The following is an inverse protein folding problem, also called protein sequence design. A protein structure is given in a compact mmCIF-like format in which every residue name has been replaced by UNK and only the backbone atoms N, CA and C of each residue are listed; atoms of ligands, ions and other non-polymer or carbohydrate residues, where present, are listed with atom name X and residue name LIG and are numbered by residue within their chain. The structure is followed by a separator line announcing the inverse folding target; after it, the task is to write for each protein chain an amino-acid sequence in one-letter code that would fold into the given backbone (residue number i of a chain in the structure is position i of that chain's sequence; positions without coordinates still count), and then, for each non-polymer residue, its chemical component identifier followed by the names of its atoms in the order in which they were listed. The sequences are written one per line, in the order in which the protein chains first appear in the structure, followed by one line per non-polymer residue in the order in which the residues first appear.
data_IF_563196413456
#
_entry.id   IF_563196413456
#
_cell.length_a   1.000
_cell.length_b   1.000
_cell.length_c   1.000
_cell.angle_alpha   90.00
_cell.angle_beta   90.00
_cell.angle_gamma   90.00
#
_symmetry.space_group_name_H-M   'P 1'
#
loop_
_entity.id
_entity.type
_entity.pdbx_description
1 polymer ?
#
# COMPACT_ATOMS: atom_id res chain seq x y z
N UNK A 1 -32.58 -9.46 3.74
CA UNK A 1 -32.51 -8.69 4.73
C UNK A 1 -32.29 -9.22 5.91
N UNK A 2 -31.92 -10.49 6.48
CA UNK A 2 -30.96 -10.33 7.78
C UNK A 2 -29.41 -10.18 7.47
N UNK A 3 -28.82 -10.48 6.77
CA UNK A 3 -27.65 -10.30 6.34
C UNK A 3 -27.39 -9.12 6.15
N UNK A 4 -27.92 -7.95 5.79
CA UNK A 4 -27.46 -6.12 5.88
C UNK A 4 -27.84 -5.72 7.15
N UNK A 5 -29.15 -6.38 7.60
CA UNK A 5 -29.36 -5.99 9.19
C UNK A 5 -28.36 -6.43 10.08
N UNK A 6 -26.98 -7.68 9.59
CA UNK A 6 -25.87 -8.25 10.41
C UNK A 6 -24.90 -7.11 10.24
N UNK A 7 -24.83 -7.09 9.16
CA UNK A 7 -23.33 -6.01 7.97
C UNK A 7 -23.83 -4.30 8.96
N UNK A 8 -25.06 -4.17 9.11
CA UNK A 8 -25.13 -2.26 9.62
C UNK A 8 -25.23 -2.82 11.28
N UNK A 9 -25.25 -3.38 11.57
CA UNK A 9 -25.33 -3.76 13.54
C UNK A 9 -23.88 -3.77 13.84
N UNK A 10 -23.08 -4.43 12.76
CA UNK A 10 -21.61 -4.57 12.71
C UNK A 10 -20.96 -3.21 12.61
N UNK A 11 -21.44 -2.54 11.57
CA UNK A 11 -20.69 -1.23 10.88
C UNK A 11 -20.95 -0.06 12.05
N UNK A 12 -22.05 -0.13 13.00
CA UNK A 12 -22.27 1.09 13.69
C UNK A 12 -22.06 0.62 15.05
N UNK A 13 -21.30 -0.50 15.62
CA UNK A 13 -21.18 -0.81 16.98
C UNK A 13 -22.15 -1.18 17.61
N UNK A 14 -23.10 -2.19 17.53
CA UNK A 14 -24.41 -2.23 17.68
C UNK A 14 -25.25 -1.49 18.53
N UNK A 15 -24.80 0.36 18.31
CA UNK A 15 -25.99 1.01 17.93
C UNK A 15 -26.97 0.47 16.49
N UNK A 16 -28.43 0.86 16.99
CA UNK A 16 -29.69 0.26 16.28
C UNK A 16 -29.23 1.30 14.97
N UNK A 17 -28.94 1.17 13.83
CA UNK A 17 -28.96 2.57 12.51
C UNK A 17 -30.58 2.87 12.62
N UNK A 18 -30.57 3.83 12.77
CA UNK A 18 -31.63 4.53 12.68
C UNK A 18 -32.53 4.49 11.31
N UNK A 19 -33.59 4.13 10.95
CA UNK A 19 -34.24 3.75 9.84
C UNK A 19 -34.26 4.93 8.59
N UNK A 20 -33.13 6.08 8.53
CA UNK A 20 -32.81 6.65 7.94
C UNK A 20 -31.81 6.23 6.85
N UNK A 21 -30.86 5.56 7.69
CA UNK A 21 -29.38 4.84 7.41
C UNK A 21 -29.85 4.30 6.20
N UNK A 22 -30.99 3.45 5.98
CA UNK A 22 -31.24 2.11 4.56
C UNK A 22 -31.49 3.52 3.63
N UNK A 23 -32.26 4.27 3.93
CA UNK A 23 -32.81 4.81 2.77
C UNK A 23 -32.08 5.27 2.03
N UNK A 24 -30.60 6.31 2.69
CA UNK A 24 -29.41 6.93 2.26
C UNK A 24 -28.83 5.96 1.82
N UNK A 25 -28.57 4.36 2.54
CA UNK A 25 -27.20 4.18 1.49
C UNK A 25 -28.22 3.27 0.14
N UNK A 26 -29.75 3.19 -0.38
CA UNK A 26 -30.18 3.30 -1.22
C UNK A 26 -29.92 4.31 -2.68
N UNK A 27 -30.07 5.26 -1.69
CA UNK A 27 -29.57 6.40 -2.41
C UNK A 27 -28.23 6.95 -2.55
N UNK A 28 -27.32 6.48 -1.80
CA UNK A 28 -25.80 6.58 -2.63
C UNK A 28 -25.86 4.82 -3.54
N UNK A 29 -26.33 4.14 -3.73
CA UNK A 29 -26.30 2.87 -4.66
C UNK A 29 -26.39 3.72 -5.80
N UNK A 30 -27.92 4.71 -6.06
CA UNK A 30 -28.53 4.24 -7.02
C UNK A 30 -27.56 5.89 -7.77
N UNK A 31 -26.71 6.72 -7.07
CA UNK A 31 -26.21 7.68 -7.60
C UNK A 31 -24.95 6.86 -7.93
N UNK A 32 -24.06 6.21 -7.35
CA UNK A 32 -23.17 5.12 -7.88
C UNK A 32 -23.16 4.19 -9.34
N UNK A 33 -24.67 3.71 -9.09
CA UNK A 33 -25.34 3.01 -10.60
C UNK A 33 -25.38 4.04 -11.69
N UNK A 34 -25.21 5.16 -11.76
CA UNK A 34 -25.57 6.25 -12.71
C UNK A 34 -24.37 7.00 -13.03
N UNK A 35 -23.16 6.49 -12.00
CA UNK A 35 -21.86 6.60 -12.05
C UNK A 35 -21.50 8.57 -11.87
N UNK A 36 -22.60 9.31 -10.73
CA UNK A 36 -22.19 9.91 -10.12
C UNK A 36 -22.04 10.24 -8.81
N UNK A 37 -20.75 9.85 -8.99
CA UNK A 37 -19.83 10.09 -7.67
C UNK A 37 -19.65 11.01 -6.94
N UNK A 38 -19.63 12.36 -7.01
CA UNK A 38 -20.12 13.54 -6.55
C UNK A 38 -21.15 13.44 -5.80
N UNK A 39 -22.61 13.31 -6.50
CA UNK A 39 -24.02 12.48 -5.27
C UNK A 39 -23.73 11.86 -4.20
N UNK A 40 -22.84 10.48 -4.88
CA UNK A 40 -22.30 9.56 -3.84
C UNK A 40 -22.07 9.93 -2.19
N UNK A 41 -20.88 11.01 -2.61
CA UNK A 41 -19.89 11.39 -1.94
C UNK A 41 -20.59 12.25 -0.92
N UNK A 42 -21.13 13.51 -0.94
CA UNK A 42 -22.50 13.88 -0.69
C UNK A 42 -23.24 13.15 0.41
N UNK A 43 -23.80 12.44 -0.15
CA UNK A 43 -25.29 11.40 0.46
C UNK A 43 -24.22 10.58 1.37
N UNK A 44 -23.11 10.05 1.37
CA UNK A 44 -22.19 9.31 2.00
C UNK A 44 -21.89 10.48 3.53
N UNK A 45 -21.54 11.29 3.23
CA UNK A 45 -21.51 12.55 4.39
C UNK A 45 -22.39 12.60 5.11
N UNK A 46 -23.49 12.62 4.49
CA UNK A 46 -24.61 13.72 5.11
C UNK A 46 -25.40 12.10 6.34
N UNK A 47 -24.99 11.04 5.87
CA UNK A 47 -25.40 9.11 6.19
C UNK A 47 -24.42 9.27 7.31
N UNK A 48 -23.17 9.86 7.80
CA UNK A 48 -22.53 9.89 8.96
C UNK A 48 -21.99 8.47 9.00
N UNK A 49 -21.57 7.66 7.74
CA UNK A 49 -21.05 6.75 7.82
C UNK A 49 -19.92 6.96 8.39
N UNK A 50 -19.75 5.91 9.51
CA UNK A 50 -18.54 5.21 10.40
C UNK A 50 -17.49 5.57 9.99
N UNK A 51 -16.38 6.12 9.70
CA UNK A 51 -15.16 5.59 9.04
C UNK A 51 -14.70 4.08 8.90
N UNK A 52 -14.15 3.45 8.08
CA UNK A 52 -14.10 2.17 8.01
C UNK A 52 -12.60 1.75 8.95
N UNK A 53 -13.20 1.09 9.74
CA UNK A 53 -11.92 0.83 10.66
C UNK A 53 -11.04 -0.33 10.20
N UNK A 54 -10.12 -0.89 10.18
CA UNK A 54 -9.11 -1.98 8.85
C UNK A 54 -9.97 -2.97 9.22
N UNK A 55 -11.02 -3.56 9.77
CA UNK A 55 -11.61 -4.42 9.30
C UNK A 55 -12.25 -4.85 7.97
N UNK A 56 -12.95 -3.40 8.01
CA UNK A 56 -13.82 -2.63 7.18
C UNK A 56 -12.72 -2.79 5.41
N UNK A 57 -12.04 -1.96 5.91
CA UNK A 57 -11.14 -1.70 5.10
C UNK A 57 -10.40 -3.20 4.40
N UNK A 58 -9.94 -4.01 5.12
CA UNK A 58 -9.97 -5.47 4.60
C UNK A 58 -10.92 -5.82 3.83
N UNK A 59 -12.33 -5.95 4.37
CA UNK A 59 -13.30 -6.37 3.49
C UNK A 59 -13.60 -5.42 2.32
N UNK A 60 -13.48 -4.23 2.25
CA UNK A 60 -13.90 -3.28 1.43
C UNK A 60 -11.82 -4.01 0.04
N UNK A 61 -11.51 -3.90 0.20
CA UNK A 61 -10.36 -4.82 -0.50
C UNK A 61 -10.31 -5.82 -1.11
N UNK A 62 -11.17 -7.12 -0.37
CA UNK A 62 -11.93 -8.08 -0.71
C UNK A 62 -13.11 -8.28 -1.49
N UNK A 63 -13.83 -6.77 -1.51
CA UNK A 63 -15.09 -6.83 -1.93
C UNK A 63 -15.17 -7.52 -3.43
N UNK A 64 -13.70 -7.00 -4.47
CA UNK A 64 -13.97 -7.69 -5.66
C UNK A 64 -14.08 -9.10 -5.60
N UNK A 65 -12.68 -9.56 -4.97
CA UNK A 65 -13.06 -11.17 -4.73
C UNK A 65 -14.17 -11.82 -4.33
N UNK A 66 -14.69 -11.07 -3.62
CA UNK A 66 -16.62 -11.79 -2.83
C UNK A 66 -17.09 -11.69 -4.14
N UNK A 67 -17.02 -10.49 -4.93
CA UNK A 67 -18.00 -10.30 -5.66
C UNK A 67 -17.92 -11.08 -7.46
N UNK A 68 -16.73 -11.68 -7.47
CA UNK A 68 -16.44 -12.11 -8.47
C UNK A 68 -17.01 -13.55 -8.82
N UNK A 69 -17.96 -13.91 -7.13
CA UNK A 69 -18.56 -15.35 -7.70
C UNK A 69 -19.84 -15.09 -8.70
N UNK A 70 -20.54 -13.15 -8.86
CA UNK A 70 -21.41 -13.28 -9.59
C UNK A 70 -20.96 -12.28 -11.05
N UNK A 71 -21.47 -12.38 -11.73
CA UNK A 71 -21.72 -11.84 -13.34
C UNK A 71 -22.18 -10.58 -13.20
N UNK A 72 -21.68 -9.02 -13.89
CA UNK A 72 -22.64 -8.41 -14.19
C UNK A 72 -23.45 -8.29 -14.46
N UNK A 73 -23.79 -9.57 -15.72
CA UNK A 73 -25.10 -9.42 -16.32
C UNK A 73 -25.58 -10.46 -16.04
N UNK A 74 -25.78 -11.56 -14.83
CA UNK A 74 -26.34 -11.96 -14.53
C UNK A 74 -27.62 -12.11 -14.37
N UNK A 75 -28.76 -12.73 -14.28
CA UNK A 75 -30.16 -12.24 -14.15
C UNK A 75 -30.71 -11.91 -13.05
N UNK A 76 -31.62 -10.49 -12.42
CA UNK A 76 -31.96 -10.19 -12.15
C UNK A 76 -33.99 -10.42 -11.81
N UNK A 77 -33.90 -10.84 -10.03
CA UNK A 77 -35.17 -11.11 -9.71
C UNK A 77 -36.07 -9.59 -10.34
N UNK A 78 -37.43 -9.45 -9.97
CA UNK A 78 -38.18 -8.14 -9.91
C UNK A 78 -37.94 -6.93 -8.94
N UNK A 79 -37.04 -7.89 -7.71
CA UNK A 79 -36.39 -7.04 -6.59
C UNK A 79 -34.98 -7.28 -6.89
N UNK A 80 -34.07 -7.33 -7.39
CA UNK A 80 -32.88 -6.62 -8.11
C UNK A 80 -31.62 -7.56 -7.65
N UNK A 81 -32.45 -8.89 -7.10
CA UNK A 81 -31.47 -9.96 -6.56
C UNK A 81 -31.22 -10.57 -7.22
N UNK A 82 -29.53 -11.37 -7.66
CA UNK A 82 -28.94 -12.27 -8.64
C UNK A 82 -29.95 -13.34 -8.59
N UNK A 83 -30.07 -14.13 -9.57
CA UNK A 83 -30.85 -15.49 -10.10
C UNK A 83 -30.41 -16.19 -10.91
N UNK A 84 -30.57 -17.62 -10.77
CA UNK A 84 -29.90 -18.34 -12.22
C UNK A 84 -31.28 -18.24 -12.82
N UNK A 85 -30.52 -18.63 -13.82
CA UNK A 85 -31.24 -18.03 -15.63
C UNK A 85 -33.00 -18.91 -15.16
N UNK A 86 -33.11 -19.89 -14.30
CA UNK A 86 -34.16 -20.96 -14.38
C UNK A 86 -35.15 -20.29 -13.75
N UNK A 87 -35.15 -18.79 -13.44
CA UNK A 87 -35.97 -18.18 -12.29
C UNK A 87 -36.60 -18.74 -11.43
N UNK A 88 -36.13 -19.93 -10.80
CA UNK A 88 -36.92 -20.84 -9.30
C UNK A 88 -35.63 -20.15 -8.48
N UNK A 89 -35.84 -19.31 -7.95
CA UNK A 89 -35.55 -18.70 -6.48
C UNK A 89 -34.95 -20.05 -5.52
N UNK A 90 -34.16 -20.71 -5.31
CA UNK A 90 -34.20 -21.58 -4.00
C UNK A 90 -32.72 -21.14 -3.49
N UNK A 91 -33.15 -20.94 -1.89
CA UNK A 91 -32.46 -20.20 -0.75
C UNK A 91 -32.10 -21.56 -0.43
N UNK A 92 -30.63 -21.55 -0.48
CA UNK A 92 -29.57 -22.44 0.97
C UNK A 92 -28.48 -23.22 0.18
N UNK A 93 -27.37 -22.56 0.49
CA UNK A 93 -26.22 -23.96 0.56
C UNK A 93 -25.15 -23.28 -0.56
N UNK A 94 -24.28 -23.38 0.63
CA UNK A 94 -22.47 -23.11 -0.24
C UNK A 94 -22.44 -24.28 -0.76
N UNK A 95 -21.69 -24.07 -1.79
CA UNK A 95 -21.64 -25.55 -2.96
C UNK A 95 -20.15 -26.02 -1.96
N UNK A 96 -19.64 -26.39 -1.26
CA UNK A 96 -18.77 -27.02 -1.40
C UNK A 96 -17.88 -27.77 -2.87
N UNK A 97 -17.17 -26.87 -3.30
CA UNK A 97 -15.82 -27.31 -4.56
C UNK A 97 -15.59 -28.76 -4.67
N UNK A 98 -15.89 -30.09 -4.75
CA UNK A 98 -15.51 -31.18 -4.97
C UNK A 98 -15.44 -31.40 -6.78
N UNK A 99 -13.87 -31.67 -6.94
CA UNK A 99 -13.25 -32.03 -8.15
C UNK A 99 -14.24 -32.97 -8.93
N UNK A 100 -14.83 -33.14 -10.58
CA UNK A 100 -15.07 -34.02 -11.48
C UNK A 100 -14.15 -35.00 -11.73
N UNK A 101 -14.50 -36.27 -11.83
CA UNK A 101 -13.92 -37.57 -12.50
C UNK A 101 -14.64 -37.85 -13.56
N UNK A 102 -15.11 -38.23 -14.46
CA UNK A 102 -15.97 -38.28 -15.49
C UNK A 102 -16.41 -39.35 -15.87
N UNK A 103 -17.64 -39.49 -16.22
CA UNK A 103 -18.37 -40.72 -17.22
C UNK A 103 -19.33 -40.00 -17.78
N UNK A 104 -19.40 -40.41 -19.09
CA UNK A 104 -20.62 -41.38 -19.55
C UNK A 104 -21.96 -40.98 -19.40
N UNK A 105 -23.06 -40.16 -19.31
CA UNK A 105 -24.25 -41.26 -20.02
C UNK A 105 -24.53 -40.05 -21.24
N UNK A 106 -25.13 -40.56 -22.38
CA UNK A 106 -25.94 -39.96 -23.84
C UNK A 106 -27.09 -39.74 -23.50
N UNK A 107 -27.80 -38.91 -23.91
CA UNK A 107 -29.53 -38.74 -24.62
C UNK A 107 -29.38 -38.27 -26.01
N UNK A 108 -29.25 -38.62 -26.92
CA UNK A 108 -29.72 -38.41 -28.48
C UNK A 108 -30.39 -37.13 -28.91
N UNK A 109 -30.40 -35.90 -28.66
CA UNK A 109 -31.34 -35.24 -29.30
C UNK A 109 -30.98 -34.93 -30.74
N UNK A 110 -31.63 -34.91 -31.79
CA UNK A 110 -31.67 -34.26 -33.35
C UNK A 110 -31.54 -32.95 -33.19
N UNK A 111 -30.69 -32.82 -34.49
CA UNK A 111 -30.33 -31.25 -34.32
C UNK A 111 -31.57 -29.87 -34.51
N UNK A 112 -31.64 -28.96 -34.17
CA UNK A 112 -32.10 -27.48 -34.88
C UNK A 112 -31.08 -26.89 -34.86
N UNK A 113 -30.99 -26.17 -36.13
CA UNK A 113 -29.59 -25.57 -36.60
C UNK A 113 -29.70 -23.97 -36.02
N UNK A 114 -29.19 -23.34 -36.04
CA UNK A 114 -28.38 -21.64 -35.98
C UNK A 114 -29.04 -21.11 -34.56
N UNK A 115 -28.16 -21.00 -33.24
CA UNK A 115 -27.60 -20.31 -32.53
C UNK A 115 -26.11 -20.35 -32.69
N UNK A 116 -25.93 -19.18 -32.86
CA UNK A 116 -24.43 -18.80 -32.88
C UNK A 116 -23.76 -19.43 -31.39
N UNK A 117 -22.71 -20.44 -31.46
CA UNK A 117 -22.14 -20.84 -29.83
C UNK A 117 -21.31 -19.68 -29.42
N UNK A 118 -21.61 -18.70 -28.78
CA UNK A 118 -20.96 -17.53 -28.06
C UNK A 118 -20.29 -18.19 -26.89
N UNK A 119 -19.15 -18.50 -27.29
CA UNK A 119 -18.51 -18.95 -26.34
C UNK A 119 -18.23 -18.30 -25.47
N UNK A 120 -19.04 -18.34 -23.86
CA UNK A 120 -18.24 -17.66 -23.00
C UNK A 120 -16.87 -17.25 -22.85
N UNK A 121 -16.22 -16.18 -23.11
CA UNK A 121 -14.99 -15.94 -22.46
C UNK A 121 -14.79 -15.70 -21.17
N UNK A 122 -14.45 -17.01 -20.89
CA UNK A 122 -13.50 -17.27 -19.34
C UNK A 122 -12.99 -15.89 -19.21
N UNK A 123 -12.98 -15.54 -18.03
CA UNK A 123 -12.58 -14.37 -17.71
C UNK A 123 -11.14 -14.58 -17.13
N UNK A 124 -10.14 -13.84 -18.06
CA UNK A 124 -8.96 -14.36 -18.24
C UNK A 124 -7.68 -13.64 -17.41
N UNK A 125 -7.53 -14.37 -16.28
CA UNK A 125 -7.01 -13.50 -15.36
C UNK A 125 -5.89 -12.62 -15.37
N UNK A 126 -5.48 -11.81 -14.80
CA UNK A 126 -4.74 -10.20 -15.20
C UNK A 126 -3.48 -11.20 -15.07
N UNK A 127 -2.63 -10.88 -16.52
CA UNK A 127 -1.77 -10.69 -16.12
C UNK A 127 -0.76 -10.68 -15.25
N UNK A 128 0.01 -12.18 -14.86
CA UNK A 128 0.86 -11.75 -13.97
C UNK A 128 2.15 -10.39 -14.20
N UNK A 129 2.54 -9.76 -13.08
CA UNK A 129 2.83 -8.50 -13.31
C UNK A 129 4.12 -9.13 -12.96
N UNK A 130 5.35 -8.81 -14.14
CA UNK A 130 6.47 -9.19 -14.33
C UNK A 130 7.30 -8.46 -13.45
N UNK A 131 8.24 -9.33 -12.13
CA UNK A 131 9.17 -9.04 -11.41
C UNK A 131 9.87 -7.67 -11.53
N UNK A 132 10.56 -7.04 -11.12
CA UNK A 132 10.98 -5.76 -11.14
C UNK A 132 12.54 -6.39 -11.10
N UNK A 133 13.38 -6.13 -11.88
CA UNK A 133 14.99 -6.33 -12.01
C UNK A 133 16.05 -5.05 -11.74
N UNK A 134 16.97 -5.57 -11.65
CA UNK A 134 18.27 -4.38 -11.51
C UNK A 134 18.03 -3.17 -12.63
N UNK A 135 18.21 -3.89 -13.70
CA UNK A 135 17.64 -3.04 -14.92
C UNK A 135 16.40 -1.89 -14.71
N UNK A 136 15.57 -2.30 -14.15
CA UNK A 136 14.50 -1.71 -13.98
C UNK A 136 14.64 -0.04 -12.57
N UNK A 137 15.75 -0.77 -12.27
CA UNK A 137 16.53 0.65 -11.20
C UNK A 137 17.42 0.95 -11.68
N UNK A 138 17.81 1.17 -12.52
CA UNK A 138 18.75 1.82 -14.12
C UNK A 138 18.60 3.99 -13.60
N UNK A 139 19.21 4.27 -13.51
CA UNK A 139 19.10 5.73 -13.61
C UNK A 139 18.05 6.37 -14.79
N UNK A 140 16.73 6.89 -14.87
CA UNK A 140 16.26 7.51 -16.10
C UNK A 140 17.18 8.83 -16.24
N UNK A 141 17.07 9.34 -17.35
CA UNK A 141 17.34 10.69 -17.86
C UNK A 141 16.82 11.47 -17.14
N UNK A 142 15.18 11.62 -16.71
CA UNK A 142 14.59 12.40 -16.39
C UNK A 142 13.63 11.85 -15.24
N UNK A 143 12.82 12.19 -14.57
CA UNK A 143 11.65 12.13 -14.00
C UNK A 143 10.79 11.36 -14.58
N UNK A 144 10.46 11.91 -15.42
CA UNK A 144 9.18 11.46 -16.50
C UNK A 144 9.87 10.26 -17.48
N UNK A 145 11.09 9.93 -17.32
CA UNK A 145 11.15 8.43 -18.12
C UNK A 145 11.14 7.31 -16.92
N UNK A 146 11.50 7.74 -15.81
CA UNK A 146 11.24 6.40 -15.11
C UNK A 146 9.81 5.55 -15.27
N UNK A 147 10.38 4.49 -14.64
CA UNK A 147 9.33 3.56 -14.93
C UNK A 147 7.73 3.85 -13.98
N UNK A 148 6.63 3.16 -14.90
CA UNK A 148 5.56 3.22 -14.05
C UNK A 148 5.19 2.42 -13.02
N UNK A 149 5.84 1.78 -12.61
CA UNK A 149 5.83 0.52 -11.61
C UNK A 149 7.00 0.04 -11.40
N UNK A 150 6.75 -0.94 -9.53
CA UNK A 150 7.74 -1.41 -9.66
C UNK A 150 7.22 -2.57 -9.09
N UNK A 151 7.41 -3.54 -9.21
CA UNK A 151 7.16 -5.22 -8.38
C UNK A 151 8.58 -6.15 -8.00
N UNK A 152 8.53 -5.81 -6.45
CA UNK A 152 9.50 -6.94 -5.55
C UNK A 152 8.92 -8.23 -5.87
N UNK A 153 10.07 -8.88 -5.90
CA UNK A 153 9.67 -10.42 -5.72
C UNK A 153 9.26 -10.88 -4.68
N UNK A 154 8.30 -11.94 -4.30
CA UNK A 154 7.26 -12.55 -2.94
C UNK A 154 8.74 -12.13 -1.92
N UNK A 155 9.80 -13.19 -2.04
CA UNK A 155 11.16 -12.84 -1.16
C UNK A 155 11.15 -11.67 -0.14
N UNK A 156 11.53 -10.99 -1.09
CA UNK A 156 11.72 -8.99 -1.14
C UNK A 156 10.81 -8.85 -0.22
N UNK A 157 9.53 -8.89 -0.91
CA UNK A 157 8.35 -8.52 -0.43
C UNK A 157 8.10 -9.16 1.57
N UNK A 158 8.12 -10.48 1.72
CA UNK A 158 8.82 -10.96 2.73
C UNK A 158 9.28 -10.75 3.91
N UNK A 159 10.60 -10.08 3.26
CA UNK A 159 11.61 -10.18 4.15
C UNK A 159 11.26 -8.60 4.72
N UNK A 160 10.99 -7.54 3.84
CA UNK A 160 10.70 -6.35 3.74
C UNK A 160 9.41 -6.39 5.40
N UNK A 161 8.51 -7.22 5.18
CA UNK A 161 7.58 -7.41 6.41
C UNK A 161 7.93 -7.82 7.42
N UNK A 162 9.38 -9.03 7.51
CA UNK A 162 10.00 -9.19 8.60
C UNK A 162 10.45 -8.05 9.24
N UNK A 163 11.27 -7.34 8.75
CA UNK A 163 11.62 -6.08 9.05
C UNK A 163 10.96 -5.45 9.35
N UNK A 164 9.56 -4.80 9.45
CA UNK A 164 8.21 -4.08 10.09
C UNK A 164 7.90 -5.05 11.26
N UNK A 165 7.65 -6.14 10.91
CA UNK A 165 7.38 -6.66 12.70
C UNK A 165 8.57 -6.74 13.46
N UNK A 166 9.67 -6.38 12.77
CA UNK A 166 10.94 -6.93 14.17
C UNK A 166 11.49 -5.20 14.96
N UNK A 167 10.68 -4.42 13.98
CA UNK A 167 10.55 -2.82 14.21
C UNK A 167 9.50 -2.46 15.38
N UNK A 168 8.61 -3.24 15.41
CA UNK A 168 7.54 -3.47 16.53
C UNK A 168 8.03 -4.31 17.42
N UNK A 169 8.76 -5.31 17.65
CA UNK A 169 8.79 -6.20 18.51
C UNK A 169 9.13 -5.83 19.69
N UNK A 170 10.08 -4.83 20.49
CA UNK A 170 10.36 -4.16 21.36
C UNK A 170 8.95 -3.43 22.18
N UNK A 171 7.72 -2.84 21.30
CA UNK A 171 7.08 -2.07 21.99
C UNK A 171 5.81 -3.17 22.18
N UNK A 172 6.01 -4.08 21.47
CA UNK A 172 4.99 -5.84 21.12
C UNK A 172 5.35 -6.51 22.72
N UNK A 173 6.26 -6.89 22.81
CA UNK A 173 7.50 -7.03 24.17
C UNK A 173 7.61 -6.37 25.53
N UNK A 174 7.52 -5.22 25.52
CA UNK A 174 7.07 -3.97 26.57
C UNK A 174 5.73 -4.76 27.27
N UNK A 175 5.84 -4.47 28.70
CA UNK A 175 5.86 -4.51 29.66
C UNK A 175 4.82 -2.84 30.16
N UNK A 176 3.38 -2.73 29.97
CA UNK A 176 3.07 -1.29 29.48
C UNK A 176 3.37 -0.37 30.65
N UNK A 177 3.81 -1.45 31.96
CA UNK A 177 4.16 -0.48 33.16
C UNK A 177 5.59 -0.10 33.62
N UNK A 178 6.36 -0.88 32.70
CA UNK A 178 7.64 -0.80 32.63
C UNK A 178 8.42 0.53 31.99
N UNK A 179 8.93 1.35 32.41
CA UNK A 179 9.38 2.53 31.78
C UNK A 179 10.43 2.25 30.44
N UNK A 180 10.68 3.06 29.59
CA UNK A 180 11.40 2.97 28.24
C UNK A 180 13.28 2.55 28.98
N UNK A 181 13.85 1.36 28.69
CA UNK A 181 14.74 1.25 28.90
C UNK A 181 15.81 2.57 28.83
N UNK A 182 16.71 2.56 29.92
CA UNK A 182 17.51 3.61 30.36
C UNK A 182 18.31 4.14 29.12
N UNK A 183 17.79 5.51 28.51
CA UNK A 183 18.59 5.86 27.67
C UNK A 183 18.04 5.89 26.06
N UNK A 184 16.84 5.01 26.39
CA UNK A 184 16.37 4.86 24.93
C UNK A 184 15.14 6.36 25.13
N UNK A 185 14.61 7.02 23.79
CA UNK A 185 13.47 7.92 23.27
C UNK A 185 12.34 6.88 23.53
N UNK A 186 12.51 5.43 22.72
CA UNK A 186 10.64 5.27 21.75
C UNK A 186 11.57 4.04 22.38
N UNK A 187 10.12 2.98 21.94
CA UNK A 187 10.51 1.61 22.09
C UNK A 187 10.53 0.96 20.79
N UNK A 188 10.54 1.43 19.68
CA UNK A 188 10.05 1.32 18.46
C UNK A 188 11.64 1.72 17.50
N UNK A 189 11.78 0.66 16.48
CA UNK A 189 13.09 0.83 16.04
C UNK A 189 13.18 0.44 14.77
N UNK A 190 13.66 1.60 14.39
CA UNK A 190 13.99 1.74 12.43
C UNK A 190 14.89 0.14 12.54
N UNK A 191 14.51 -0.68 11.51
CA UNK A 191 15.16 -1.83 10.58
C UNK A 191 14.99 -1.62 9.08
N UNK A 192 16.32 -2.40 8.70
CA UNK A 192 16.40 -2.17 6.81
C UNK A 192 17.68 -3.11 7.08
N UNK A 193 17.97 -3.24 5.63
CA UNK A 193 18.70 -3.79 4.68
C UNK A 193 19.08 -2.67 3.48
N UNK A 194 20.21 -3.67 2.91
CA UNK A 194 21.02 -2.76 1.41
C UNK A 194 20.54 -3.73 0.59
N UNK A 195 20.18 -3.53 -0.48
CA UNK A 195 19.64 -4.26 -1.55
C UNK A 195 20.20 -4.06 -2.57
N UNK A 196 20.75 -5.73 -2.72
CA UNK A 196 22.00 -5.93 -3.69
C UNK A 196 21.61 -6.11 -5.22
N UNK A 197 21.74 -5.67 -6.33
CA UNK A 197 21.76 -6.61 -7.46
C UNK A 197 22.70 -7.79 -7.85
N UNK A 198 22.20 -8.57 -7.89
CA UNK A 198 23.04 -10.10 -8.10
C UNK A 198 23.64 -9.68 -9.68
N UNK A 199 24.46 -10.97 -10.29
CA UNK A 199 25.19 -10.72 -11.44
C UNK A 199 23.91 -10.97 -12.82
N UNK A 200 22.84 -11.81 -12.11
CA UNK A 200 21.19 -12.62 -13.05
C UNK A 200 20.79 -11.23 -12.77
N UNK A 201 21.05 -10.45 -12.45
CA UNK A 201 19.83 -8.84 -12.34
C UNK A 201 18.82 -9.39 -11.26
N UNK A 202 18.73 -10.48 -10.75
CA UNK A 202 17.75 -10.76 -9.36
C UNK A 202 18.15 -9.86 -7.97
N UNK A 203 17.21 -9.38 -7.30
CA UNK A 203 17.52 -8.24 -6.16
C UNK A 203 17.37 -9.28 -4.69
N UNK A 204 18.20 -9.26 -3.92
CA UNK A 204 18.13 -9.51 -2.64
C UNK A 204 18.56 -8.62 -1.31
N UNK A 205 18.18 -8.60 -0.14
CA UNK A 205 18.93 -7.54 1.00
C UNK A 205 19.76 -8.65 1.36
N UNK A 206 20.89 -7.78 1.59
CA UNK A 206 22.00 -8.08 2.45
C UNK A 206 22.18 -6.82 3.89
N UNK A 207 23.24 -7.03 4.20
CA UNK A 207 23.29 -6.42 5.98
C UNK A 207 22.17 -6.02 6.13
N UNK A 208 21.41 -7.29 6.61
CA UNK A 208 19.95 -6.84 7.48
C UNK A 208 20.62 -6.29 8.98
N UNK A 209 19.89 -5.23 9.06
CA UNK A 209 20.06 -4.77 10.58
C UNK A 209 21.03 -3.37 10.17
N UNK A 210 21.81 -3.10 9.07
CA UNK A 210 23.02 -2.35 8.81
C UNK A 210 23.92 -1.85 10.04
N UNK A 211 24.29 -0.86 9.80
CA UNK A 211 25.51 -0.35 10.67
C UNK A 211 25.34 -0.91 12.49
N UNK A 212 26.05 -1.01 13.19
CA UNK A 212 26.09 -1.35 14.68
C UNK A 212 25.57 -0.17 14.80
N UNK A 213 24.72 -0.18 15.88
CA UNK A 213 24.58 1.36 16.56
C UNK A 213 25.38 1.73 17.87
N UNK A 214 25.68 2.72 17.72
CA UNK A 214 26.37 3.18 18.79
C UNK A 214 25.67 3.52 20.06
N UNK A 215 26.03 3.33 21.33
CA UNK A 215 25.26 3.93 22.89
C UNK A 215 24.74 5.36 22.82
N UNK A 216 25.34 6.26 21.70
CA UNK A 216 25.23 7.89 21.56
C UNK A 216 24.10 7.80 20.56
N UNK A 217 23.63 7.17 19.86
CA UNK A 217 22.15 6.72 18.95
C UNK A 217 21.02 6.26 19.88
N UNK A 218 20.85 7.28 20.36
CA UNK A 218 19.49 7.23 21.55
C UNK A 218 18.35 6.98 20.30
N UNK A 219 18.67 7.38 18.83
CA UNK A 219 17.40 7.69 17.74
C UNK A 219 17.14 6.08 17.43
N UNK A 220 15.87 6.20 17.27
CA UNK A 220 15.23 4.57 16.66
C UNK A 220 15.94 4.40 15.06
N UNK A 221 16.68 5.36 14.67
CA UNK A 221 17.44 5.43 13.50
C UNK A 221 18.09 4.16 12.73
N UNK A 222 17.98 4.07 11.75
CA UNK A 222 18.63 2.26 10.98
C UNK A 222 19.50 3.61 9.84
N UNK A 223 20.75 3.41 9.87
CA UNK A 223 21.86 3.28 8.97
C UNK A 223 22.03 2.10 8.53
N UNK A 224 22.09 2.29 7.33
CA UNK A 224 22.56 1.07 6.33
C UNK A 224 24.24 1.31 6.21
N UNK A 225 24.07 -0.22 5.90
CA UNK A 225 25.82 -0.96 5.58
C UNK A 225 25.93 -0.81 4.22
N UNK A 226 26.34 -0.31 3.64
CA UNK A 226 26.90 0.01 2.30
C UNK A 226 28.24 -1.12 1.82
N UNK A 227 28.97 -1.76 2.47
CA UNK A 227 30.04 -2.77 2.32
C UNK A 227 29.60 -4.26 2.19
N UNK A 228 29.58 -4.46 1.06
CA UNK A 228 29.28 -6.19 0.76
C UNK A 228 30.13 -6.93 1.54
N UNK A 229 29.62 -7.58 2.19
CA UNK A 229 30.63 -8.95 2.45
C UNK A 229 31.66 -9.79 1.87
N UNK A 230 30.46 -10.17 0.93
CA UNK A 230 31.68 -10.41 -0.26
C UNK A 230 31.15 -9.42 -1.64
N UNK A 231 32.02 -8.45 -1.99
CA UNK A 231 32.10 -7.64 -2.96
C UNK A 231 31.83 -8.53 -4.39
N UNK A 232 32.23 -9.47 -4.55
CA UNK A 232 31.63 -10.51 -5.81
C UNK A 232 30.17 -10.69 -6.16
N UNK A 233 29.31 -10.82 -5.07
CA UNK A 233 27.70 -11.44 -4.85
C UNK A 233 27.02 -10.40 -5.68
N UNK A 234 27.67 -8.96 -5.88
CA UNK A 234 26.55 -7.69 -6.88
C UNK A 234 26.65 -6.48 -6.85
N UNK A 235 26.23 -5.90 -6.63
CA UNK A 235 25.83 -4.66 -6.61
C UNK A 235 25.07 -3.91 -6.00
N UNK A 236 25.62 -2.84 -5.07
CA UNK A 236 24.62 -2.33 -3.94
C UNK A 236 23.92 -1.35 -5.17
N UNK A 237 22.19 -1.20 -5.30
CA UNK A 237 21.48 -0.65 -5.96
C UNK A 237 20.50 0.36 -5.14
N UNK A 238 20.28 0.13 -3.42
CA UNK A 238 19.70 0.65 -2.91
C UNK A 238 19.39 0.39 -1.39
N UNK A 239 18.39 0.73 -0.68
CA UNK A 239 18.64 0.55 1.01
C UNK A 239 17.10 0.65 0.97
N UNK A 240 16.47 -0.31 1.90
CA UNK A 240 15.17 -0.35 2.44
C UNK A 240 15.58 -0.46 4.23
N UNK A 241 14.53 0.81 4.43
CA UNK A 241 14.41 0.27 5.91
C UNK A 241 12.90 1.07 6.37
N UNK A 242 12.58 1.04 8.04
CA UNK A 242 10.95 0.99 8.01
C UNK A 242 10.69 2.20 8.94
N UNK A 243 9.43 2.60 8.97
CA UNK A 243 9.19 4.08 9.63
C UNK A 243 8.10 3.45 10.66
N UNK A 244 8.72 2.94 11.86
CA UNK A 244 7.74 2.46 12.91
C UNK A 244 7.66 3.77 14.06
N UNK A 245 6.41 4.10 14.51
CA UNK A 245 5.80 4.88 15.84
C UNK A 245 5.55 4.08 16.88
N UNK A 246 6.07 4.82 18.06
CA UNK A 246 5.06 4.29 19.57
C UNK A 246 4.24 4.40 19.60
N UNK A 247 2.98 5.77 19.30
CA UNK A 247 1.84 6.21 18.73
C UNK A 247 1.20 4.82 18.47
N UNK A 248 1.98 4.31 17.02
CA UNK A 248 1.25 2.88 16.24
C UNK A 248 0.82 3.94 14.82
N UNK A 249 1.37 5.07 14.48
CA UNK A 249 1.33 6.10 13.52
C UNK A 249 1.79 5.05 12.27
N UNK A 250 1.33 5.06 11.10
CA UNK A 250 1.72 4.37 9.77
C UNK A 250 1.48 5.27 8.15
N UNK A 251 2.06 4.75 8.07
CA UNK A 251 1.61 5.61 6.35
C UNK A 251 2.59 6.71 6.11
N UNK A 252 4.00 6.64 7.07
CA UNK A 252 4.53 8.06 6.95
C UNK A 252 5.83 7.84 5.61
N UNK A 253 5.96 8.37 4.85
CA UNK A 253 7.00 7.93 3.67
C UNK A 253 8.54 8.67 4.66
N UNK A 254 9.54 8.73 3.59
CA UNK A 254 10.97 9.14 3.99
C UNK A 254 10.83 10.55 4.98
N UNK A 255 11.70 11.10 5.71
CA UNK A 255 11.95 11.73 6.29
C UNK A 255 13.02 13.01 5.70
N UNK A 256 13.69 14.25 6.16
CA UNK A 256 14.28 15.05 5.10
C UNK A 256 16.04 13.41 5.25
N UNK A 257 16.23 13.45 6.26
CA UNK A 257 17.39 12.84 6.32
C UNK A 257 17.80 11.61 5.57
N UNK A 258 16.60 10.80 5.30
CA UNK A 258 16.15 10.09 4.07
C UNK A 258 16.58 10.22 2.80
N UNK A 259 16.58 11.55 2.41
CA UNK A 259 16.37 12.56 1.18
C UNK A 259 17.77 12.28 1.03
N UNK A 260 18.15 13.09 2.07
CA UNK A 260 20.00 13.12 1.84
C UNK A 260 20.48 12.27 1.67
N UNK A 261 20.60 11.37 2.61
CA UNK A 261 21.16 10.07 2.56
C UNK A 261 21.29 9.43 1.05
N UNK A 262 19.82 9.27 0.27
CA UNK A 262 19.64 9.22 -0.65
C UNK A 262 20.71 9.61 -2.09
N UNK A 263 20.58 10.72 -1.91
CA UNK A 263 21.28 12.13 -2.81
C UNK A 263 22.67 11.62 -2.73
N UNK A 264 23.32 11.77 -1.45
CA UNK A 264 24.51 11.66 -1.34
C UNK A 264 25.57 10.25 -1.46
N UNK A 265 24.64 9.27 -1.47
CA UNK A 265 24.96 8.15 -1.48
C UNK A 265 24.82 7.30 -2.89
N UNK A 266 26.37 6.27 -3.31
CA UNK A 266 25.92 5.35 -4.37
C UNK A 266 24.99 4.50 -4.57
N UNK A 267 24.02 4.68 -3.94
CA UNK A 267 22.48 3.95 -4.37
C UNK A 267 21.71 4.97 -5.37
N UNK A 268 20.69 4.09 -6.39
CA UNK A 268 19.91 4.36 -6.99
C UNK A 268 18.34 4.78 -6.43
N UNK A 269 17.81 3.93 -5.26
CA UNK A 269 16.68 4.19 -4.59
C UNK A 269 17.25 4.10 -3.50
N UNK A 270 15.85 4.44 -2.75
CA UNK A 270 15.48 4.34 -1.32
C UNK A 270 14.11 3.73 -0.80
N UNK A 271 13.66 2.47 -0.04
CA UNK A 271 12.71 1.91 0.20
C UNK A 271 12.12 2.04 1.51
N UNK A 272 11.16 2.63 1.79
CA UNK A 272 10.59 2.72 3.28
C UNK A 272 9.10 1.83 3.23
N UNK A 273 9.07 1.35 4.58
CA UNK A 273 8.35 0.79 4.75
C UNK A 273 7.52 1.06 5.91
N UNK A 274 5.70 1.66 6.34
CA UNK A 274 5.36 2.18 7.49
C UNK A 274 3.98 1.82 7.59
N UNK A 275 3.93 0.74 8.55
CA UNK A 275 2.80 -0.28 8.10
C UNK A 275 2.59 -1.43 6.97
N UNK A 276 1.67 -1.20 6.18
CA UNK A 276 1.03 -1.92 5.20
C UNK A 276 1.62 -1.28 4.14
N UNK A 277 1.96 0.24 3.92
CA UNK A 277 2.29 1.32 2.53
C UNK A 277 4.15 1.21 2.52
N UNK A 278 3.96 1.36 1.76
CA UNK A 278 5.88 1.00 1.04
C UNK A 278 5.60 2.12 -0.09
N UNK A 279 6.60 3.00 0.29
CA UNK A 279 7.22 4.17 -0.85
C UNK A 279 8.83 4.01 -0.91
N UNK A 280 8.66 4.50 -2.23
CA UNK A 280 10.22 4.50 -2.87
C UNK A 280 10.56 5.88 -4.06
N UNK A 281 11.92 6.28 -3.36
CA UNK A 281 12.61 7.67 -4.06
C UNK A 281 13.66 6.55 -5.19
N UNK A 282 13.39 6.52 -6.51
CA UNK A 282 14.32 6.60 -7.17
C UNK A 282 14.88 7.61 -7.77
N UNK A 283 16.58 7.79 -8.05
CA UNK A 283 17.07 8.94 -8.42
C UNK A 283 17.08 8.97 -9.76
N UNK A 284 17.56 10.40 -10.59
CA UNK A 284 17.68 10.44 -11.57
C UNK A 284 19.13 10.49 -11.71
N UNK A 285 19.41 10.57 -13.38
CA UNK A 285 20.55 11.57 -14.29
C UNK A 285 20.45 12.97 -13.43
N UNK A 286 19.42 13.36 -13.42
CA UNK A 286 19.29 15.01 -12.91
C UNK A 286 19.25 15.23 -11.42
N UNK A 287 18.82 13.73 -10.66
CA UNK A 287 19.45 14.16 -9.17
C UNK A 287 20.93 15.02 -8.68
N UNK A 288 21.16 16.09 -8.49
CA UNK A 288 21.99 16.42 -7.70
C UNK A 288 22.39 15.85 -6.21
N UNK A 289 23.43 15.92 -5.84
CA UNK A 289 24.08 15.74 -4.82
C UNK A 289 23.50 16.86 -4.01
N UNK A 290 23.04 16.41 -2.42
CA UNK A 290 22.51 17.37 -1.17
C UNK A 290 22.74 19.07 -1.07
N UNK A 291 24.35 18.62 -1.62
CA UNK A 291 25.26 20.14 -0.96
C UNK A 291 24.43 20.75 -2.38
N UNK A 292 24.65 20.67 -3.83
CA UNK A 292 24.50 21.39 -4.86
C UNK A 292 22.80 22.00 -4.35
N UNK A 293 21.98 21.75 -3.69
CA UNK A 293 21.05 22.61 -3.71
C UNK A 293 20.76 23.66 -2.25
N UNK A 294 22.11 23.41 -1.62
CA UNK A 294 22.80 24.50 -0.77
C UNK A 294 22.46 25.94 -1.18
N UNK A 295 21.91 27.02 -1.49
CA UNK A 295 22.05 28.20 -0.95
C UNK A 295 22.14 28.11 0.51
N UNK A 296 23.20 28.08 1.03
CA UNK A 296 23.60 28.77 2.13
C UNK A 296 23.82 27.52 3.21
N UNK A 297 24.38 26.55 3.38
CA UNK A 297 25.30 25.64 4.26
C UNK A 297 24.44 23.67 4.08
N UNK A 298 25.02 23.17 4.95
CA UNK A 298 24.48 21.53 5.75
C UNK A 298 23.16 21.93 6.06
N UNK A 299 22.18 21.63 5.58
CA UNK A 299 20.80 21.44 6.44
C UNK A 299 19.85 21.65 5.33
N UNK A 300 19.33 22.16 4.37
CA UNK A 300 18.59 22.95 3.42
C UNK A 300 17.42 21.53 2.98
N UNK A 301 18.27 20.13 2.42
CA UNK A 301 17.47 19.05 2.12
C UNK A 301 16.77 18.73 3.51
N UNK A 302 17.50 17.92 4.83
CA UNK A 302 17.38 17.34 5.79
C UNK A 302 16.22 18.58 6.32
N UNK A 303 16.50 19.42 6.43
CA UNK A 303 15.65 20.65 7.14
C UNK A 303 14.21 20.69 6.37
N UNK A 304 14.17 20.55 5.00
CA UNK A 304 13.12 21.22 3.94
C UNK A 304 12.03 20.15 4.62
N UNK A 305 11.80 18.60 4.34
CA UNK A 305 10.99 17.98 4.47
C UNK A 305 10.37 18.01 6.38
N UNK A 306 11.30 17.91 7.23
CA UNK A 306 11.03 18.03 8.27
C UNK A 306 10.45 19.07 8.80
N UNK A 307 10.80 20.53 8.38
CA UNK A 307 10.32 22.17 8.54
C UNK A 307 8.57 21.77 7.90
N UNK A 308 8.82 21.02 6.64
CA UNK A 308 7.34 21.51 6.09
C UNK A 308 6.25 20.45 6.41
N UNK A 309 6.46 19.24 6.91
CA UNK A 309 5.62 18.46 8.10
C UNK A 309 5.75 18.84 9.28
N UNK A 310 6.14 19.73 10.08
CA UNK A 310 5.90 20.27 10.80
C UNK A 310 4.67 21.63 10.75
N UNK A 311 5.01 22.18 9.78
CA UNK A 311 4.23 23.49 9.20
C UNK A 311 2.84 23.06 9.04
N UNK A 312 2.54 21.81 8.56
CA UNK A 312 1.27 21.70 8.04
C UNK A 312 0.55 20.46 9.55
N UNK A 313 1.83 19.94 10.23
CA UNK A 313 1.14 19.03 11.02
C UNK A 313 0.74 19.51 12.65
N UNK A 314 1.34 20.53 12.46
CA UNK A 314 2.05 20.40 14.36
C UNK A 314 1.65 22.58 14.15
N UNK A 315 0.94 23.04 12.89
CA UNK A 315 1.05 24.19 13.04
C UNK A 315 -0.45 25.05 14.21
N UNK A 316 0.44 26.05 14.96
CA UNK A 316 -0.69 26.96 16.49
C UNK A 316 -1.34 27.73 15.56
N UNK A 317 -1.69 27.89 14.19
CA UNK A 317 -2.74 28.49 13.98
C UNK A 317 -3.87 27.78 13.70
N UNK A 318 -4.50 28.32 14.17
CA UNK A 318 -6.19 27.80 14.23
C UNK A 318 -6.62 28.21 12.69
N UNK A 319 -6.57 28.63 11.65
CA UNK A 319 -6.33 29.39 10.50
C UNK A 319 -5.66 28.07 9.63
N UNK A 320 -4.70 27.56 10.02
CA UNK A 320 -3.69 26.37 9.20
C UNK A 320 -4.67 24.89 9.34
N UNK A 321 -4.82 23.85 8.32
CA UNK A 321 -5.57 22.85 8.55
C UNK A 321 -4.54 22.31 9.15
N UNK A 322 -4.59 21.65 10.12
CA UNK A 322 -3.95 19.98 11.07
C UNK A 322 -4.10 19.22 10.02
N UNK A 323 -3.00 18.87 8.98
CA UNK A 323 -3.06 17.62 8.30
C UNK A 323 -2.33 16.31 8.84
N UNK A 324 -2.78 15.19 8.94
CA UNK A 324 -2.30 14.29 9.33
C UNK A 324 -1.24 13.92 8.80
N UNK A 325 0.53 13.78 9.95
CA UNK A 325 1.35 13.32 9.69
C UNK A 325 2.09 12.78 8.38
N UNK A 326 1.27 11.68 7.94
CA UNK A 326 1.26 10.61 7.12
C UNK A 326 0.76 11.31 6.07
N UNK A 327 -0.16 12.37 5.38
CA UNK A 327 -0.81 13.63 4.50
C UNK A 327 0.56 14.31 4.15
N UNK A 328 0.85 14.68 5.43
CA UNK A 328 1.91 15.95 5.31
C UNK A 328 3.21 15.58 4.78
N UNK A 329 3.35 14.43 5.19
CA UNK A 329 4.90 13.60 5.18
C UNK A 329 4.84 13.18 3.15
N UNK A 330 3.53 13.30 2.47
CA UNK A 330 3.45 12.45 1.66
C UNK A 330 3.54 13.69 0.18
N UNK A 331 3.11 14.56 0.81
CA UNK A 331 2.77 16.09 0.42
C UNK A 331 4.26 16.74 0.29
N UNK A 332 5.29 16.52 1.65
CA UNK A 332 6.42 16.94 1.84
C UNK A 332 7.11 16.08 0.85
N UNK A 333 6.88 15.12 0.64
CA UNK A 333 7.78 14.26 -0.54
C UNK A 333 7.68 14.52 -1.55
N UNK A 334 6.84 14.54 -2.14
CA UNK A 334 5.86 15.08 -4.01
C UNK A 334 6.84 15.96 -4.24
N UNK A 335 6.53 17.34 -2.94
CA UNK A 335 7.74 18.78 -3.39
C UNK A 335 9.20 18.50 -3.06
N UNK A 336 9.55 17.64 -2.37
CA UNK A 336 10.95 17.35 -2.30
C UNK A 336 11.14 16.54 -3.98
N UNK A 337 10.54 15.45 -4.40
CA UNK A 337 10.76 14.73 -5.37
C UNK A 337 10.98 16.03 -6.99
N UNK A 338 9.79 16.70 -6.66
CA UNK A 338 10.00 17.57 -7.77
C UNK A 338 11.02 18.57 -7.63
N UNK A 339 11.89 19.26 -6.54
CA UNK A 339 12.72 20.17 -6.36
C UNK A 339 14.23 19.28 -6.45
N UNK A 340 14.32 18.06 -6.31
CA UNK A 340 15.64 17.08 -6.35
C UNK A 340 15.55 16.38 -7.92
N UNK A 341 14.84 16.63 -8.41
CA UNK A 341 14.10 15.58 -9.85
C UNK A 341 14.61 14.13 -9.30
N UNK A 342 13.67 13.57 -8.25
CA UNK A 342 13.08 12.45 -7.60
C UNK A 342 12.00 11.78 -8.01
N UNK A 343 11.84 10.68 -8.46
CA UNK A 343 10.74 9.67 -8.73
C UNK A 343 10.04 9.30 -7.56
N UNK A 344 9.25 9.71 -6.85
CA UNK A 344 8.17 9.08 -5.84
C UNK A 344 7.66 7.94 -6.79
N UNK A 345 6.88 6.83 -5.54
CA UNK A 345 6.18 5.82 -5.79
C UNK A 345 5.60 5.32 -4.39
N UNK A 346 4.49 4.87 -4.65
CA UNK A 346 3.72 4.39 -3.43
C UNK A 346 3.16 2.97 -3.64
N UNK A 347 2.73 2.18 -2.50
CA UNK A 347 1.89 1.37 -2.70
C UNK A 347 1.97 -0.31 -1.73
N UNK A 348 2.05 -0.83 -1.92
CA UNK A 348 1.65 -2.46 -1.29
C UNK A 348 2.21 -3.77 -1.31
N UNK A 349 2.81 -4.34 -0.81
CA UNK A 349 2.70 -5.64 -1.05
C UNK A 349 4.10 -6.25 -1.93
N UNK A 350 4.47 -5.18 -2.19
CA UNK A 350 5.49 -5.34 -3.32
C UNK A 350 5.61 -4.68 -4.10
N UNK A 351 4.57 -4.33 -4.94
CA UNK A 351 3.73 -4.02 -5.76
C UNK A 351 3.55 -1.90 -5.67
N UNK A 352 4.29 -1.07 -6.15
CA UNK A 352 4.43 -0.03 -6.16
C UNK A 352 4.26 0.79 -7.72
N UNK A 353 3.69 1.87 -7.59
CA UNK A 353 3.27 2.99 -8.85
C UNK A 353 3.49 4.15 -8.78
N UNK A 354 4.21 4.90 -9.81
CA UNK A 354 4.31 6.11 -9.43
C UNK A 354 3.41 7.27 -9.24
N UNK A 355 4.14 8.11 -7.81
CA UNK A 355 2.34 9.09 -7.63
C UNK A 355 3.40 10.33 -7.98
N UNK A 356 4.45 10.17 -8.47
CA UNK A 356 4.82 11.52 -8.88
C UNK A 356 6.32 11.50 -10.16
N UNK A 357 6.74 12.17 -10.13
CA UNK A 357 5.64 12.87 -11.27
C UNK A 357 4.95 12.58 -12.19
#
# INVERSE_FOLDING_TARGET
MAEVGTLLKRAYKSREPGAHVHAGLVKIAEALNRGDLTQAMIRAVHLRLPEPDWDAAVRLAQANDNLAKYSPDQPRDGHGRWTNEDGTGAMGGAVEAKPNAPDSQRTTVKPVAQFGEKTADTPKAPPAYRVSTAADFALPETIFDAPHMFVFSPTINQESQSLWRESLAPLLNANPRWPLPEGRKEWVVEQGATIVARRDGTLEFQNIGGLPRTESEKSAEFHPDLQLKDPDSGTVIGTQHTHPYDDGTTGVSFSGSDIKYLMDERINFSLVQSGEDQYLFLKTKQTGHSKDYERGGSGFVEGYQDNRVSQMSYSKDPSRMNIPMPDAAEIANMEAALMYNLVLYKGRNGILYRIWP
#
